data_IF_520966771714
#
_entry.id   IF_520966771714
#
_cell.length_a   1.000
_cell.length_b   1.000
_cell.length_c   1.000
_cell.angle_alpha   90.00
_cell.angle_beta   90.00
_cell.angle_gamma   90.00
#
_symmetry.space_group_name_H-M   'P 1'
#
loop_
_entity.id
_entity.type
_entity.pdbx_description
1 polymer ?
#
# COMPACT_ATOMS: atom_id res chain seq x y z
N UNK A 1 -5.87 -13.89 16.92
CA UNK A 1 -5.19 -13.66 15.92
C UNK A 1 -5.26 -12.16 15.43
N UNK A 2 -4.03 -11.75 15.35
CA UNK A 2 -3.72 -10.45 14.83
C UNK A 2 -4.13 -10.82 13.35
N UNK A 3 -5.11 -9.17 13.14
CA UNK A 3 -5.78 -9.34 11.73
C UNK A 3 -4.50 -9.32 10.79
N UNK A 4 -5.12 -9.69 9.47
CA UNK A 4 -4.37 -9.31 8.23
C UNK A 4 -4.27 -8.14 7.77
N UNK A 5 -3.66 -7.74 7.62
CA UNK A 5 -3.01 -6.20 6.77
C UNK A 5 -3.22 -6.33 5.89
N UNK A 6 -3.99 -5.77 4.60
CA UNK A 6 -3.68 -5.72 3.41
C UNK A 6 -3.29 -4.29 2.91
N UNK A 7 -2.10 -4.60 2.42
CA UNK A 7 -1.32 -2.95 1.37
C UNK A 7 -2.31 -2.25 1.65
N UNK A 8 -4.08 -2.21 1.21
CA UNK A 8 -4.69 -1.33 0.46
C UNK A 8 -5.72 -0.51 1.70
N UNK A 9 -5.49 -1.30 2.67
CA UNK A 9 -6.16 -0.79 4.06
C UNK A 9 -5.47 0.70 4.32
N UNK A 10 -3.95 0.66 4.31
CA UNK A 10 -2.51 1.98 4.92
C UNK A 10 -2.92 2.81 3.41
N UNK A 11 -3.12 2.37 2.15
CA UNK A 11 -3.26 3.56 1.10
C UNK A 11 -4.37 4.23 0.98
N UNK A 12 -5.53 3.76 1.37
CA UNK A 12 -6.78 4.32 1.42
C UNK A 12 -6.97 5.53 2.71
N UNK A 13 -6.59 4.69 4.39
CA UNK A 13 -5.99 5.58 5.34
C UNK A 13 -5.36 6.74 4.79
N UNK A 14 -4.22 6.41 4.07
CA UNK A 14 -2.74 7.86 4.03
C UNK A 14 -3.50 8.63 3.17
N UNK A 15 -4.01 8.58 1.82
CA UNK A 15 -4.84 8.75 0.85
C UNK A 15 -6.22 9.97 1.68
N UNK A 16 -6.78 9.22 2.68
CA UNK A 16 -7.40 10.57 2.77
C UNK A 16 -6.61 11.08 4.32
N UNK A 17 -5.87 10.85 4.45
CA UNK A 17 -5.03 11.82 5.49
C UNK A 17 -4.28 12.98 4.27
N UNK A 18 -3.71 12.36 3.53
CA UNK A 18 -3.50 13.56 2.00
C UNK A 18 -4.38 15.01 1.95
N UNK A 19 -6.03 14.18 1.59
CA UNK A 19 -6.88 14.98 1.35
C UNK A 19 -7.55 15.56 2.38
N UNK A 20 -7.56 14.99 3.50
CA UNK A 20 -7.55 16.69 4.84
C UNK A 20 -6.65 17.85 4.81
N UNK A 21 -5.57 17.65 4.06
CA UNK A 21 -4.65 18.83 3.99
C UNK A 21 -4.16 19.21 5.89
N UNK A 22 -4.03 17.84 6.51
CA UNK A 22 -3.50 18.28 7.83
C UNK A 22 -2.14 19.13 7.63
N UNK A 23 -1.63 20.09 8.88
CA UNK A 23 -1.22 20.68 9.31
C UNK A 23 -0.08 20.55 10.45
N UNK A 24 0.83 20.25 10.46
CA UNK A 24 1.18 20.30 12.07
C UNK A 24 1.44 21.69 12.65
N UNK A 25 1.86 22.00 13.95
CA UNK A 25 1.40 22.80 14.75
C UNK A 25 2.63 24.09 14.45
N UNK A 26 2.26 25.09 14.53
CA UNK A 26 3.31 26.17 14.11
C UNK A 26 4.03 27.39 15.16
N UNK A 27 4.74 27.66 15.07
CA UNK A 27 5.18 28.56 16.37
C UNK A 27 5.76 29.90 15.21
N UNK A 28 4.94 30.70 15.26
CA UNK A 28 5.59 32.18 14.30
C UNK A 28 5.90 31.66 13.03
N UNK A 29 6.83 31.56 12.17
CA UNK A 29 7.43 31.00 10.71
C UNK A 29 7.60 29.76 10.56
N UNK A 30 7.55 29.49 11.83
CA UNK A 30 8.46 27.47 12.03
C UNK A 30 7.14 26.41 12.06
N UNK A 31 7.56 25.26 11.31
CA UNK A 31 6.41 24.20 11.70
C UNK A 31 7.15 23.40 12.87
N UNK A 32 6.58 22.96 13.97
CA UNK A 32 7.23 22.53 15.08
C UNK A 32 7.67 20.45 14.95
N UNK A 33 6.96 20.40 14.18
CA UNK A 33 7.00 19.27 14.02
C UNK A 33 6.20 18.45 15.15
N UNK A 34 5.34 19.18 15.92
CA UNK A 34 4.02 18.48 16.84
C UNK A 34 2.99 18.48 16.14
N UNK A 35 2.33 17.06 15.86
CA UNK A 35 1.33 16.18 15.49
C UNK A 35 0.32 15.31 16.11
N UNK A 36 -0.57 15.03 16.08
CA UNK A 36 -1.66 14.30 15.67
C UNK A 36 -0.69 12.95 15.85
N UNK A 37 -0.16 12.28 15.12
CA UNK A 37 0.24 11.41 14.60
C UNK A 37 1.30 10.98 15.56
N UNK A 38 2.31 11.30 16.42
CA UNK A 38 3.00 10.88 17.10
C UNK A 38 2.17 10.54 18.69
N UNK A 39 1.04 11.56 18.82
CA UNK A 39 0.12 11.83 20.01
C UNK A 39 -0.51 10.65 19.85
N UNK A 40 -1.29 10.08 18.69
CA UNK A 40 -2.13 8.59 18.41
C UNK A 40 -1.24 7.50 18.35
N UNK A 41 -0.01 7.63 18.24
CA UNK A 41 0.63 6.16 17.62
C UNK A 41 1.06 5.65 19.25
N UNK A 42 0.96 4.22 19.15
CA UNK A 42 1.45 4.19 20.38
C UNK A 42 2.98 3.82 20.35
N UNK A 43 3.61 4.35 21.52
CA UNK A 43 5.22 4.55 21.93
C UNK A 43 5.51 5.87 21.09
N UNK A 44 4.96 6.52 20.55
CA UNK A 44 5.74 7.51 19.65
C UNK A 44 5.40 8.92 20.06
N UNK A 45 4.37 9.09 21.25
CA UNK A 45 4.46 10.55 22.41
C UNK A 45 5.92 11.13 22.27
N UNK A 46 6.72 10.17 22.50
CA UNK A 46 7.88 11.09 23.67
C UNK A 46 8.85 11.38 22.19
N UNK A 47 8.44 11.36 20.76
CA UNK A 47 8.92 11.86 19.98
C UNK A 47 8.39 13.10 19.15
N UNK A 48 7.46 14.01 19.94
CA UNK A 48 6.91 14.78 19.28
C UNK A 48 8.27 16.09 18.75
N UNK A 49 7.75 16.96 18.08
CA UNK A 49 8.60 17.78 17.58
C UNK A 49 10.15 17.52 16.85
N UNK A 50 9.85 16.01 16.62
CA UNK A 50 10.56 14.81 15.63
C UNK A 50 10.48 14.94 14.08
N UNK A 51 11.26 15.24 12.99
CA UNK A 51 10.21 14.23 11.51
C UNK A 51 9.25 13.15 12.03
N UNK A 52 8.18 13.29 11.20
CA UNK A 52 7.12 12.08 11.22
C UNK A 52 7.29 11.21 10.48
N UNK A 53 8.10 11.57 9.49
CA UNK A 53 7.91 10.95 8.36
C UNK A 53 7.20 9.25 8.20
N UNK A 54 8.50 8.18 9.30
CA UNK A 54 8.61 7.12 9.56
C UNK A 54 7.03 6.75 10.62
N UNK A 55 6.34 7.64 11.78
CA UNK A 55 5.61 7.88 12.30
C UNK A 55 3.95 7.92 12.02
N UNK A 56 4.31 8.53 10.88
CA UNK A 56 2.98 8.76 9.90
C UNK A 56 2.37 7.56 9.75
N UNK A 57 3.35 6.32 9.34
CA UNK A 57 3.56 5.30 8.36
C UNK A 57 2.56 4.16 9.33
N UNK A 58 3.99 4.23 10.65
CA UNK A 58 3.39 3.56 11.62
C UNK A 58 1.84 3.57 12.09
N UNK A 59 1.79 4.87 12.71
CA UNK A 59 -0.06 5.84 12.45
C UNK A 59 -0.57 4.77 11.70
N UNK A 60 -0.27 4.67 9.96
CA UNK A 60 -1.53 4.00 9.67
C UNK A 60 -1.32 2.12 9.50
N UNK A 61 -0.39 2.32 10.10
CA UNK A 61 -0.51 0.42 10.57
C UNK A 61 -1.30 0.37 11.97
N UNK A 62 -1.42 1.07 12.52
CA UNK A 62 -1.86 1.19 13.98
C UNK A 62 -3.35 1.33 13.51
N UNK A 63 -3.40 2.39 13.06
CA UNK A 63 -5.23 2.81 12.38
C UNK A 63 -5.76 1.09 11.07
N UNK A 64 -4.60 0.61 11.05
CA UNK A 64 -5.00 -0.49 10.57
C UNK A 64 -5.81 -2.09 11.23
N UNK A 65 -4.85 -1.56 12.25
CA UNK A 65 -5.28 -2.85 13.56
C UNK A 65 -3.95 -3.41 14.32
N UNK A 66 -3.05 -3.37 13.42
CA UNK A 66 -1.79 -3.87 13.61
C UNK A 66 -0.42 -3.15 13.44
N UNK A 67 0.49 -1.79 14.55
CA UNK A 67 1.49 -1.55 14.68
C UNK A 67 2.77 -2.44 14.14
N UNK A 68 2.57 -3.86 14.52
CA UNK A 68 3.67 -4.70 14.48
C UNK A 68 4.24 -4.73 12.75
N UNK A 69 3.29 -4.79 11.76
CA UNK A 69 3.53 -4.77 10.63
C UNK A 69 4.63 -4.06 10.36
N UNK A 70 5.22 -3.00 10.84
CA UNK A 70 6.30 -2.22 10.17
C UNK A 70 7.36 -2.36 11.71
N UNK A 71 8.49 -1.62 11.29
CA UNK A 71 9.26 -1.14 12.19
C UNK A 71 9.11 -0.38 13.21
N UNK A 72 8.93 -0.56 14.37
CA UNK A 72 8.10 0.29 15.51
C UNK A 72 9.30 1.15 16.04
N UNK A 73 10.01 2.42 15.19
CA UNK A 73 11.04 3.47 15.48
C UNK A 73 10.37 4.48 14.53
N UNK A 74 11.02 5.75 15.38
CA UNK A 74 11.04 6.55 14.26
C UNK A 74 11.90 7.41 13.51
N UNK A 75 12.69 6.19 13.32
CA UNK A 75 13.87 6.21 12.16
C UNK A 75 14.51 5.83 11.08
N UNK A 76 14.48 6.19 10.21
CA UNK A 76 14.58 5.92 8.30
C UNK A 76 15.59 5.08 8.68
N UNK A 77 17.13 4.84 9.14
CA UNK A 77 18.06 4.00 9.16
C UNK A 77 17.54 3.20 10.05
N UNK A 78 16.54 2.83 11.20
CA UNK A 78 16.38 1.77 11.91
C UNK A 78 15.55 0.85 10.98
N UNK A 79 14.88 1.67 10.52
CA UNK A 79 13.59 1.12 9.47
C UNK A 79 14.30 0.37 8.52
N UNK A 80 15.50 0.63 7.89
CA UNK A 80 15.71 0.01 6.76
C UNK A 80 16.71 -1.46 7.54
N UNK A 81 17.32 -1.41 8.50
CA UNK A 81 18.25 -2.28 9.55
C UNK A 81 16.93 -3.62 9.97
N UNK A 82 16.08 -3.06 10.41
CA UNK A 82 14.86 -3.86 11.00
C UNK A 82 13.90 -4.45 9.70
N UNK A 83 13.96 -3.89 8.48
CA UNK A 83 13.07 -4.37 7.40
C UNK A 83 14.44 -5.80 6.91
N UNK A 84 15.61 -5.04 6.96
CA UNK A 84 17.35 -6.25 6.18
C UNK A 84 16.69 -7.37 7.64
N UNK A 85 16.83 -7.31 8.97
CA UNK A 85 16.88 -8.23 9.75
C UNK A 85 15.88 -9.22 9.45
N UNK A 86 14.51 -8.47 9.24
CA UNK A 86 13.40 -9.22 8.83
C UNK A 86 13.13 -10.59 7.44
N UNK A 87 14.30 -9.77 6.50
CA UNK A 87 14.44 -10.60 5.20
C UNK A 87 13.63 -10.30 4.40
N UNK A 88 12.78 -8.73 4.33
CA UNK A 88 11.70 -8.19 4.11
C UNK A 88 12.26 -6.59 3.55
N UNK A 89 13.33 -6.91 3.06
CA UNK A 89 13.90 -5.48 2.37
C UNK A 89 14.21 -6.13 0.58
N UNK A 90 13.74 -5.17 -0.20
CA UNK A 90 13.86 -5.19 -1.60
C UNK A 90 14.74 -3.80 -2.05
N UNK A 91 14.87 -4.02 -3.68
CA UNK A 91 15.59 -3.25 -4.33
C UNK A 91 14.55 -3.07 -5.47
N UNK A 92 12.89 -3.45 -5.39
CA UNK A 92 12.46 -3.25 -6.00
C UNK A 92 10.90 -2.77 -5.54
N UNK A 93 9.92 -2.02 -5.93
CA UNK A 93 8.68 -1.41 -5.13
C UNK A 93 7.55 -2.90 -5.14
N UNK A 94 6.95 -2.43 -4.05
CA UNK A 94 5.81 -3.26 -3.65
C UNK A 94 4.36 -2.02 -3.66
N UNK A 95 3.54 -2.65 -3.69
CA UNK A 95 2.53 -2.18 -3.67
C UNK A 95 1.85 -1.80 -1.93
N UNK A 96 2.24 -1.00 -1.00
CA UNK A 96 1.92 -0.70 -0.01
C UNK A 96 3.64 -0.52 0.76
N UNK A 97 4.63 -0.96 -0.62
CA UNK A 97 5.96 -0.96 0.44
C UNK A 97 6.62 0.66 1.39
N UNK A 98 7.09 0.58 2.19
CA UNK A 98 8.18 1.85 2.76
C UNK A 98 9.16 1.92 1.68
N UNK A 99 8.83 3.13 1.28
CA UNK A 99 10.23 3.51 0.11
C UNK A 99 10.64 3.86 1.18
N UNK A 100 11.91 3.84 1.07
CA UNK A 100 13.43 4.96 1.66
C UNK A 100 14.23 5.57 0.84
N UNK A 101 14.08 6.53 1.19
CA UNK A 101 14.47 8.08 0.64
C UNK A 101 16.16 8.56 1.20
N UNK A 102 17.50 8.92 0.22
CA UNK A 102 18.29 9.38 0.71
C UNK A 102 19.29 8.29 0.56
N UNK A 103 20.95 8.71 0.00
CA UNK A 103 22.29 7.82 -0.06
C UNK A 103 22.05 6.60 0.29
N UNK A 104 21.30 6.57 1.59
CA UNK A 104 21.45 4.79 2.21
C UNK A 104 19.64 4.72 2.83
N UNK A 105 18.87 5.64 2.17
CA UNK A 105 17.49 5.14 2.84
C UNK A 105 17.23 6.34 4.55
N UNK A 106 18.49 6.81 4.79
CA UNK A 106 17.88 7.53 6.00
C UNK A 106 17.04 8.74 6.30
N UNK A 107 17.58 9.59 4.99
CA UNK A 107 16.73 11.14 5.14
C UNK A 107 14.84 10.90 5.04
N UNK A 108 14.07 10.36 4.37
CA UNK A 108 13.25 10.11 4.30
C UNK A 108 12.27 9.12 4.13
N UNK A 109 11.31 8.71 3.82
CA UNK A 109 9.97 7.90 3.41
C UNK A 109 8.88 8.12 3.27
N UNK A 110 8.10 7.28 2.72
CA UNK A 110 6.51 7.29 2.16
C UNK A 110 6.19 6.19 1.90
N UNK A 111 4.71 5.68 2.07
CA UNK A 111 4.01 4.62 1.38
C UNK A 111 3.79 4.59 0.04
N UNK A 112 4.23 3.43 -0.49
CA UNK A 112 3.97 3.01 -1.64
C UNK A 112 2.83 2.92 -2.39
N UNK A 113 2.02 3.65 -3.24
CA UNK A 113 0.30 3.48 -3.64
C UNK A 113 0.08 2.99 -4.99
N UNK A 114 0.87 3.54 -5.65
CA UNK A 114 1.11 2.66 -7.33
C UNK A 114 2.04 2.47 -7.74
N UNK A 115 2.70 2.06 -8.42
CA UNK A 115 3.91 1.75 -9.34
C UNK A 115 3.70 1.25 -10.77
N UNK A 116 4.68 1.59 -11.50
CA UNK A 116 5.12 1.26 -12.62
C UNK A 116 6.51 0.78 -13.39
N UNK A 117 6.82 0.98 -14.37
CA UNK A 117 7.77 0.94 -15.07
C UNK A 117 9.23 1.29 -15.01
N UNK A 118 8.77 2.75 -14.55
CA UNK A 118 9.41 4.49 -14.71
C UNK A 118 9.23 4.78 -13.16
N UNK A 119 8.43 4.95 -12.94
CA UNK A 119 7.39 5.81 -11.32
C UNK A 119 6.75 4.93 -10.35
N UNK A 120 6.91 5.60 -9.16
CA UNK A 120 6.04 5.09 -8.20
C UNK A 120 5.34 6.24 -7.20
N UNK A 121 3.93 6.17 -7.08
CA UNK A 121 3.25 7.28 -6.22
C UNK A 121 3.21 6.73 -5.11
N UNK A 122 3.42 7.68 -3.91
CA UNK A 122 3.72 7.31 -2.83
C UNK A 122 2.91 8.49 -1.88
N UNK A 123 3.04 7.90 -0.74
CA UNK A 123 1.87 8.74 0.79
C UNK A 123 3.00 9.46 0.90
N UNK A 124 3.45 10.54 1.53
CA UNK A 124 4.52 11.01 2.48
C UNK A 124 4.35 11.68 3.80
N UNK A 125 4.14 11.51 4.74
CA UNK A 125 4.43 12.02 5.90
C UNK A 125 5.00 12.99 6.49
N UNK A 126 5.36 14.38 6.80
CA UNK A 126 6.24 15.73 7.46
C UNK A 126 7.21 15.68 5.58
N UNK A 127 5.56 15.84 4.93
CA UNK A 127 6.76 16.88 3.45
C UNK A 127 5.84 18.08 3.56
N UNK A 128 6.29 18.07 2.05
CA UNK A 128 5.44 20.08 2.09
C UNK A 128 5.07 20.18 0.70
N UNK A 129 4.86 21.25 -0.08
CA UNK A 129 5.12 20.99 -1.59
C UNK A 129 6.16 20.85 -2.66
N UNK A 130 7.45 21.14 -2.08
CA UNK A 130 8.92 20.92 -2.76
C UNK A 130 9.28 19.50 -2.43
N UNK A 131 9.25 18.98 -1.61
CA UNK A 131 9.81 17.25 -1.35
C UNK A 131 10.67 17.20 -0.01
N UNK A 132 10.69 18.40 0.29
CA UNK A 132 11.77 18.59 1.28
C UNK A 132 11.40 17.75 2.94
N UNK A 133 11.87 16.85 3.63
CA UNK A 133 11.99 16.06 4.48
C UNK A 133 11.51 16.72 6.08
N UNK A 134 12.01 17.80 5.75
CA UNK A 134 11.06 18.91 6.93
C UNK A 134 9.79 19.17 6.12
N UNK A 135 8.77 18.57 6.75
CA UNK A 135 7.65 18.74 6.24
C UNK A 135 6.43 19.29 6.74
N UNK A 136 5.74 19.99 6.55
CA UNK A 136 3.94 20.84 7.12
C UNK A 136 3.54 19.62 7.18
N UNK A 137 2.89 18.71 6.48
CA UNK A 137 1.66 17.48 6.73
C UNK A 137 2.13 16.07 5.56
N UNK A 138 0.58 15.66 5.04
CA UNK A 138 0.99 14.47 3.86
C UNK A 138 0.38 15.26 2.47
N UNK A 139 1.43 14.77 1.96
CA UNK A 139 1.37 14.42 0.30
C UNK A 139 1.50 13.41 -0.58
N UNK A 140 0.64 13.52 -1.33
CA UNK A 140 1.13 12.63 -2.65
C UNK A 140 2.00 13.08 -3.26
N UNK A 141 2.92 12.03 -3.93
CA UNK A 141 3.90 12.89 -4.81
C UNK A 141 4.25 11.30 -5.95
N UNK A 142 4.83 11.68 -6.97
CA UNK A 142 5.61 11.14 -7.48
C UNK A 142 6.57 10.63 -8.08
N UNK A 143 7.25 9.43 -8.05
CA UNK A 143 9.11 9.67 -7.68
C UNK A 143 9.46 8.60 -9.49
N UNK A 144 10.38 9.06 -9.68
CA UNK A 144 11.42 8.11 -10.58
C UNK A 144 11.64 7.07 -9.73
N UNK A 145 11.56 6.06 -10.14
CA UNK A 145 12.33 4.56 -9.08
C UNK A 145 13.46 4.28 -9.15
N UNK A 146 14.03 5.01 -9.93
CA UNK A 146 15.26 5.03 -10.70
C UNK A 146 16.25 6.17 -10.32
N UNK A 147 15.83 7.21 -9.65
CA UNK A 147 16.44 8.11 -8.92
C UNK A 147 17.23 7.44 -8.02
N UNK A 148 18.27 8.10 -7.81
CA UNK A 148 19.64 7.96 -6.81
C UNK A 148 18.87 8.01 -5.31
N UNK A 149 17.89 8.99 -5.36
CA UNK A 149 17.65 9.15 -3.65
C UNK A 149 16.50 8.09 -3.38
N UNK A 150 16.07 7.35 -4.30
CA UNK A 150 15.26 6.74 -4.39
C UNK A 150 16.36 4.94 -3.92
N UNK A 151 16.64 4.84 -2.52
CA UNK A 151 17.16 3.70 -2.24
C UNK A 151 16.94 2.35 -1.92
N UNK A 152 15.42 2.11 -1.48
CA UNK A 152 14.96 0.70 -1.41
C UNK A 152 14.02 0.73 -0.95
N UNK A 153 13.29 -0.85 -0.65
CA UNK A 153 11.75 -0.80 -0.24
C UNK A 153 12.11 -1.62 1.19
N UNK A 154 11.18 -1.39 2.22
CA UNK A 154 10.93 -2.41 3.24
C UNK A 154 9.59 -2.73 2.91
N UNK A 155 9.28 -3.63 3.08
CA UNK A 155 7.93 -4.71 2.85
C UNK A 155 7.27 -4.96 3.80
N UNK A 156 6.10 -3.85 4.70
CA UNK A 156 5.77 -4.60 5.98
C UNK A 156 5.13 -6.11 5.82
N UNK A 157 5.11 -6.58 6.92
CA UNK A 157 4.65 -7.95 7.12
C UNK A 157 2.71 -7.76 6.95
N UNK A 158 2.22 -7.53 5.74
CA UNK A 158 1.51 -7.57 4.98
C UNK A 158 1.11 -9.33 4.98
N UNK A 159 -0.55 -9.36 4.71
CA UNK A 159 -0.84 -10.67 4.13
C UNK A 159 -0.62 -10.61 2.35
N UNK A 160 0.42 -11.94 2.16
CA UNK A 160 0.53 -12.57 0.99
C UNK A 160 -0.71 -13.30 0.23
N UNK A 161 -0.93 -12.97 -1.15
CA UNK A 161 0.96 -12.59 -2.17
C UNK A 161 0.94 -11.64 -2.13
N UNK A 162 2.48 -10.78 -2.01
CA UNK A 162 2.28 -9.20 -2.29
C UNK A 162 2.55 -9.09 -3.57
N UNK A 163 1.63 -7.89 -4.09
CA UNK A 163 1.80 -7.36 -5.30
C UNK A 163 3.13 -6.59 -5.77
N UNK A 164 4.30 -6.97 -6.00
CA UNK A 164 5.70 -6.42 -6.23
C UNK A 164 6.45 -6.74 -7.60
N UNK A 165 7.32 -5.66 -7.76
CA UNK A 165 7.99 -5.90 -9.02
C UNK A 165 9.13 -6.73 -9.10
N UNK A 166 9.59 -7.46 -7.73
CA UNK A 166 10.27 -8.11 -7.08
C UNK A 166 10.08 -9.71 -8.04
N UNK A 167 10.65 -10.21 -8.94
CA UNK A 167 9.97 -11.54 -9.52
C UNK A 167 11.00 -12.41 -8.47
N UNK A 168 11.99 -12.16 -7.85
CA UNK A 168 12.53 -13.22 -6.61
C UNK A 168 11.81 -13.25 -5.56
N UNK A 169 11.13 -12.25 -5.34
CA UNK A 169 10.47 -12.44 -4.01
C UNK A 169 9.53 -13.29 -3.60
N UNK A 170 9.58 -14.07 -2.70
CA UNK A 170 8.79 -15.26 -1.75
C UNK A 170 8.13 -14.63 -0.79
N UNK A 171 6.93 -15.27 -0.72
CA UNK A 171 5.48 -14.71 0.02
C UNK A 171 6.06 -15.74 1.52
N UNK A 172 5.93 -14.80 2.25
CA UNK A 172 6.15 -15.87 3.94
C UNK A 172 4.65 -16.44 4.17
N UNK A 173 4.82 -18.26 4.40
CA UNK A 173 4.28 -18.74 4.44
C UNK A 173 3.35 -18.69 5.80
N UNK A 174 3.50 -18.05 6.76
CA UNK A 174 3.14 -17.60 8.02
C UNK A 174 1.91 -16.51 7.92
N UNK A 175 2.43 -15.68 6.57
CA UNK A 175 1.68 -14.52 6.22
C UNK A 175 0.42 -14.68 4.88
N UNK A 176 0.62 -15.73 4.55
CA UNK A 176 -0.62 -16.23 3.52
C UNK A 176 -1.57 -16.26 3.84
N UNK A 177 -2.73 -15.72 3.74
CA UNK A 177 -3.61 -15.40 4.54
C UNK A 177 -4.82 -15.75 2.88
N UNK A 178 -4.96 -17.15 2.87
CA UNK A 178 -5.91 -17.49 1.87
C UNK A 178 -7.63 -16.60 2.49
N UNK A 179 -7.97 -16.16 1.19
CA UNK A 179 -9.27 -15.62 1.50
C UNK A 179 -10.73 -16.62 1.89
N UNK A 180 -9.97 -17.66 2.65
CA UNK A 180 -11.54 -18.37 3.08
C UNK A 180 -11.41 -18.25 4.31
N UNK A 181 -12.53 -17.79 5.06
CA UNK A 181 -13.32 -16.73 6.25
C UNK A 181 -13.01 -16.46 7.22
N UNK A 182 -13.94 -15.67 8.13
CA UNK A 182 -14.15 -14.35 9.06
C UNK A 182 -13.11 -13.73 9.33
N UNK A 183 -11.53 -14.27 9.27
CA UNK A 183 -10.57 -13.75 9.48
C UNK A 183 -9.69 -12.88 8.36
N UNK A 184 -10.21 -13.70 7.19
CA UNK A 184 -9.01 -13.54 6.03
C UNK A 184 -9.56 -11.35 5.79
N UNK A 185 -8.20 -11.42 5.07
CA UNK A 185 -7.88 -10.00 4.69
C UNK A 185 -8.72 -9.04 3.79
N UNK A 186 -8.85 -10.54 2.71
CA UNK A 186 -9.22 -10.36 1.43
C UNK A 186 -10.36 -11.23 1.43
N UNK A 187 -11.54 -10.90 0.32
CA UNK A 187 -12.64 -11.02 0.53
C UNK A 187 -12.77 -12.61 -0.58
N UNK A 188 -13.64 -13.70 -0.32
CA UNK A 188 -13.20 -15.08 -0.78
C UNK A 188 -13.89 -14.96 -2.25
N UNK A 189 -13.10 -15.81 -2.76
CA UNK A 189 -13.70 -15.67 -4.45
C UNK A 189 -15.17 -16.14 -4.33
N UNK A 190 -15.98 -15.39 -5.21
CA UNK A 190 -17.71 -15.41 -5.50
C UNK A 190 -17.80 -16.56 -6.25
N UNK A 191 -17.02 -17.33 -6.96
CA UNK A 191 -17.27 -18.05 -7.73
C UNK A 191 -17.64 -17.67 -9.15
N UNK A 192 -17.28 -18.31 -10.24
CA UNK A 192 -17.57 -17.89 -11.57
C UNK A 192 -18.91 -17.22 -12.22
N UNK A 193 -20.04 -17.79 -11.24
CA UNK A 193 -21.68 -17.10 -11.38
C UNK A 193 -21.59 -15.93 -11.52
N UNK A 194 -20.95 -15.25 -10.27
CA UNK A 194 -21.10 -14.13 -9.72
C UNK A 194 -20.45 -13.04 -11.01
N UNK A 195 -19.98 -13.25 -12.08
CA UNK A 195 -19.15 -12.24 -13.22
C UNK A 195 -20.07 -12.14 -14.07
N UNK A 196 -21.52 -11.45 -13.81
CA UNK A 196 -22.06 -11.30 -14.61
C UNK A 196 -22.19 -9.59 -15.17
N UNK A 197 -22.35 -9.55 -16.16
CA UNK A 197 -22.37 -7.88 -16.64
C UNK A 197 -24.17 -7.63 -16.08
N UNK A 198 -23.58 -6.32 -15.39
CA UNK A 198 -24.93 -6.06 -14.66
C UNK A 198 -25.27 -6.08 -12.92
N UNK A 199 -24.48 -7.40 -12.77
CA UNK A 199 -24.79 -7.37 -11.39
C UNK A 199 -24.11 -6.20 -10.54
N UNK A 200 -24.90 -6.21 -9.56
CA UNK A 200 -24.40 -4.61 -8.51
C UNK A 200 -23.63 -5.42 -7.24
N UNK A 201 -22.87 -5.03 -6.52
CA UNK A 201 -22.05 -5.57 -5.39
C UNK A 201 -20.59 -4.16 -5.04
N UNK A 202 -21.24 -3.88 -3.44
CA UNK A 202 -19.56 -3.61 -3.24
C UNK A 202 -18.35 -4.16 -3.56
N UNK A 203 -18.46 -5.21 -3.60
CA UNK A 203 -17.75 -6.68 -3.89
C UNK A 203 -17.37 -6.08 -5.10
N UNK A 204 -17.83 -5.98 -6.13
CA UNK A 204 -17.71 -5.11 -7.76
C UNK A 204 -16.84 -4.00 -7.53
N UNK A 205 -16.89 -3.07 -7.09
CA UNK A 205 -16.09 -1.77 -7.03
C UNK A 205 -15.01 -1.96 -5.87
N UNK A 206 -14.96 -2.88 -5.08
CA UNK A 206 -13.43 -3.24 -4.60
C UNK A 206 -13.14 -3.86 -5.78
N UNK A 207 -13.18 -4.96 -6.68
CA UNK A 207 -12.11 -5.34 -7.74
C UNK A 207 -11.81 -4.76 -8.60
N UNK A 208 -12.51 -4.03 -8.71
CA UNK A 208 -12.65 -2.28 -10.35
C UNK A 208 -11.15 -1.60 -9.62
N UNK A 209 -11.44 -1.36 -8.23
CA UNK A 209 -10.34 -0.25 -7.68
C UNK A 209 -9.24 -1.27 -7.66
N UNK A 210 -8.89 -2.56 -7.63
CA UNK A 210 -8.02 -3.23 -7.86
C UNK A 210 -7.27 -3.37 -8.98
N UNK A 211 -8.00 -3.82 -9.86
CA UNK A 211 -8.07 -3.94 -11.19
C UNK A 211 -7.19 -2.62 -11.73
N UNK A 212 -7.60 -1.47 -11.54
CA UNK A 212 -7.22 -0.48 -11.31
C UNK A 212 -5.64 0.02 -10.92
N UNK A 213 -5.77 -0.40 -9.60
CA UNK A 213 -4.83 -0.16 -8.85
C UNK A 213 -3.39 -1.15 -9.11
N UNK A 214 -3.64 -2.17 -10.01
CA UNK A 214 -2.27 -3.27 -10.73
C UNK A 214 -2.61 -2.73 -11.82
N UNK A 215 -3.19 -1.39 -12.36
CA UNK A 215 -2.86 -1.46 -14.01
C UNK A 215 -3.55 -2.31 -15.08
N UNK A 216 -4.00 -3.18 -14.31
CA UNK A 216 -5.08 -3.73 -15.51
C UNK A 216 -6.21 -3.13 -16.11
N UNK A 217 -6.54 -1.73 -15.82
CA UNK A 217 -7.41 -1.14 -16.06
C UNK A 217 -7.47 0.38 -15.58
N UNK A 218 -8.26 1.00 -17.02
CA UNK A 218 -8.16 2.38 -16.71
C UNK A 218 -9.72 2.65 -16.83
N UNK A 219 -10.57 2.77 -16.15
CA UNK A 219 -11.86 3.17 -16.21
C UNK A 219 -12.21 3.98 -14.72
N UNK A 220 -13.65 4.33 -14.97
CA UNK A 220 -14.06 5.11 -13.25
C UNK A 220 -14.60 3.81 -13.26
N UNK A 221 -14.25 3.05 -11.77
CA UNK A 221 -14.81 1.82 -11.11
C UNK A 221 -15.84 2.17 -10.49
N UNK A 222 -16.93 1.23 -10.18
CA UNK A 222 -18.60 1.31 -10.15
C UNK A 222 -18.73 -0.10 -9.20
N UNK A 223 -19.53 0.44 -8.97
CA UNK A 223 -20.58 -1.08 -7.97
C UNK A 223 -21.31 -2.31 -8.92
N UNK A 224 -21.16 -1.63 -10.18
CA UNK A 224 -21.42 -2.49 -11.51
C UNK A 224 -20.47 -3.34 -12.07
N UNK A 225 -20.56 -4.72 -12.34
CA UNK A 225 -19.81 -5.55 -12.93
C UNK A 225 -19.96 -4.90 -14.56
N UNK A 226 -19.49 -4.45 -15.53
CA UNK A 226 -19.09 -3.60 -16.65
C UNK A 226 -18.48 -4.76 -17.80
N UNK A 227 -18.24 -4.22 -18.61
CA UNK A 227 -17.21 -5.45 -20.22
C UNK A 227 -16.24 -3.79 -19.66
N UNK A 228 -15.83 -3.10 -19.10
CA UNK A 228 -14.63 -2.41 -18.94
C UNK A 228 -13.78 -3.54 -17.82
N UNK A 229 -14.83 -3.78 -16.53
CA UNK A 229 -14.15 -5.03 -15.39
C UNK A 229 -14.01 -6.23 -16.47
N UNK A 230 -14.45 -6.71 -17.28
CA UNK A 230 -14.26 -8.17 -17.86
C UNK A 230 -12.91 -7.96 -18.60
N UNK A 231 -12.67 -6.86 -19.44
CA UNK A 231 -11.92 -6.80 -19.90
C UNK A 231 -10.63 -6.72 -18.88
N UNK A 232 -10.50 -5.37 -18.29
CA UNK A 232 -9.20 -5.67 -16.92
C UNK A 232 -9.16 -6.40 -16.25
N UNK A 233 -10.38 -7.62 -15.91
CA UNK A 233 -9.92 -8.54 -15.54
C UNK A 233 -9.00 -9.67 -16.36
N UNK A 234 -8.71 -9.96 -17.87
CA UNK A 234 -8.35 -10.26 -18.82
C UNK A 234 -7.00 -9.70 -18.83
N UNK A 235 -6.84 -8.72 -18.66
CA UNK A 235 -5.73 -7.87 -18.87
C UNK A 235 -4.54 -8.32 -17.16
N UNK A 236 -5.24 -8.48 -16.27
CA UNK A 236 -4.84 -8.55 -14.94
C UNK A 236 -4.17 -10.62 -15.55
N UNK A 237 -5.27 -11.04 -15.89
CA UNK A 237 -4.85 -12.72 -16.13
C UNK A 237 -3.36 -12.85 -16.88
N UNK A 238 -3.56 -11.82 -18.02
CA UNK A 238 -2.04 -12.19 -18.83
C UNK A 238 -1.32 -11.37 -18.37
N UNK A 239 -1.44 -10.67 -17.06
CA UNK A 239 -0.21 -9.76 -16.42
C UNK A 239 0.47 -11.10 -15.33
N UNK A 240 -0.79 -12.12 -14.82
CA UNK A 240 -0.48 -13.50 -14.11
C UNK A 240 0.23 -14.26 -14.70
N UNK A 241 0.89 -14.30 -15.99
CA UNK A 241 1.63 -15.12 -16.75
C UNK A 241 1.04 -16.74 -16.87
N UNK A 242 -0.28 -16.21 -16.93
CA UNK A 242 -0.91 -17.61 -17.18
C UNK A 242 -0.86 -18.24 -19.03
N UNK A 243 -0.58 -18.97 -19.43
CA UNK A 243 -0.36 -19.48 -21.00
C UNK A 243 -1.70 -19.06 -22.00
N UNK A 244 -1.83 -18.24 -22.72
CA UNK A 244 -2.76 -18.08 -23.73
C UNK A 244 -4.14 -18.92 -24.08
N UNK A 245 -5.09 -19.29 -22.98
CA UNK A 245 -5.72 -19.71 -22.98
C UNK A 245 -6.84 -18.56 -23.89
N UNK A 246 -7.69 -18.66 -24.06
CA UNK A 246 -9.13 -17.57 -23.94
C UNK A 246 -9.72 -17.61 -23.17
N UNK A 247 -9.44 -15.84 -22.22
CA UNK A 247 -9.90 -15.52 -21.16
C UNK A 247 -11.52 -14.84 -21.67
N UNK A 248 -12.07 -16.20 -20.83
CA UNK A 248 -13.56 -16.17 -20.90
C UNK A 248 -14.32 -14.68 -20.39
N UNK A 249 -13.81 -13.64 -19.93
CA UNK A 249 -13.84 -12.42 -18.87
C UNK A 249 -13.66 -12.71 -17.62
N UNK A 250 -14.03 -14.21 -17.10
CA UNK A 250 -13.78 -14.29 -15.60
C UNK A 250 -12.62 -14.69 -15.24
N UNK A 251 -12.29 -14.61 -13.49
CA UNK A 251 -10.80 -15.15 -13.16
C UNK A 251 -10.96 -16.26 -12.54
N UNK A 252 -10.11 -17.26 -12.56
CA UNK A 252 -10.23 -18.00 -11.68
C UNK A 252 -10.00 -17.73 -10.57
N UNK A 253 -10.42 -18.90 -9.12
CA UNK A 253 -10.06 -18.24 -7.68
C UNK A 253 -8.24 -18.10 -7.68
N UNK A 254 -7.37 -18.75 -8.73
CA UNK A 254 -6.08 -17.98 -8.29
C UNK A 254 -5.87 -16.81 -8.28
N UNK A 255 -6.13 -16.56 -9.53
CA UNK A 255 -6.50 -15.19 -10.58
C UNK A 255 -7.11 -14.26 -9.41
N UNK A 256 -7.95 -14.21 -8.85
CA UNK A 256 -8.89 -14.00 -7.95
C UNK A 256 -7.82 -12.62 -6.87
N UNK A 257 -7.14 -14.39 -6.23
CA UNK A 257 -6.65 -14.59 -5.19
C UNK A 257 -5.52 -13.45 -5.37
N UNK A 258 -4.86 -13.37 -6.67
CA UNK A 258 -3.79 -12.65 -6.76
C UNK A 258 -3.76 -11.19 -6.63
N UNK A 259 -4.98 -11.02 -7.15
CA UNK A 259 -5.75 -9.56 -7.11
C UNK A 259 -6.17 -8.44 -6.43
N UNK A 260 -6.26 -9.11 -4.58
CA UNK A 260 -5.87 -9.28 -3.42
C UNK A 260 -7.23 -8.11 -3.30
N UNK A 261 -8.70 -8.49 -3.42
CA UNK A 261 -9.95 -7.70 -3.40
C UNK A 261 -10.00 -7.61 -1.83
N UNK A 262 -10.17 -6.36 -0.85
CA UNK A 262 -10.46 -6.10 0.23
C UNK A 262 -11.76 -6.74 0.85
N UNK A 263 -12.35 -6.97 1.60
CA UNK A 263 -13.67 -6.58 2.07
C UNK A 263 -14.06 -5.20 1.69
N UNK A 264 -15.53 -6.07 1.21
CA UNK A 264 -16.61 -4.69 0.94
C UNK A 264 -17.12 -4.72 2.06
N UNK A 265 -17.39 -3.18 3.41
CA UNK A 265 -18.27 -3.51 4.26
C UNK A 265 -19.74 -2.73 3.05
#
# INVERSE_FOLDING_TARGET
MVAAIAPQALIELGTQEAAIHYQEDRSGSTWTNINKYAAETPGMSPYQGLSYCVIGLLWLAHRAGDISIMPQTPDCAEAVSTYTAWGRWSWKPALGAQVMIGSSGQDHTGLVRWYDSTQIGTIEFNSNNSGSPEGDGVYLRVRNRADANVYGYGYPKYCSPMVTADTSWVDDPALIRTSSGTAAAYAPYPGPDWFRVGRTSPLALAAAKRLIAVGAGSYTPSNDIGSADLTAWGNWHVTQGSPGGAYTGVPSEAIWRALQIPHSH
#
